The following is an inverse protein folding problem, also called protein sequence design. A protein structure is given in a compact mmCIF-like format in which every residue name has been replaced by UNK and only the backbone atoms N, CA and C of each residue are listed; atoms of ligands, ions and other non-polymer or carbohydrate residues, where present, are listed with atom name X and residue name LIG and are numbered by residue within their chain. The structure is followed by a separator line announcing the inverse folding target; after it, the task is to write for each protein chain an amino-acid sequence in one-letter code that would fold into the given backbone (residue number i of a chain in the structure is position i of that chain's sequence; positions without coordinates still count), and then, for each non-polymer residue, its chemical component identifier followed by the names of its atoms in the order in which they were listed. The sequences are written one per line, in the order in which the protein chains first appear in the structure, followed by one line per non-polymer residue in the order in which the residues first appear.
data_IF_356615416086
#
_entry.id   IF_356615416086
#
_cell.length_a   1.000
_cell.length_b   1.000
_cell.length_c   1.000
_cell.angle_alpha   90.00
_cell.angle_beta   90.00
_cell.angle_gamma   90.00
#
_symmetry.space_group_name_H-M   'P 1'
#
loop_
_entity.id
_entity.type
_entity.pdbx_description
1 polymer ?
#
# COMPACT_ATOMS: atom_id res chain seq x y z
N UNK A 1 12.90 -2.52 18.61
CA UNK A 1 13.08 -3.86 18.24
C UNK A 1 12.30 -4.63 17.52
N UNK A 2 12.27 -5.22 16.51
CA UNK A 2 11.73 -5.55 15.22
C UNK A 2 10.86 -6.62 16.12
N UNK A 3 9.28 -6.43 15.77
CA UNK A 3 8.54 -7.59 16.68
C UNK A 3 7.70 -8.30 15.70
N UNK A 4 7.14 -9.55 15.51
CA UNK A 4 6.77 -10.12 14.77
C UNK A 4 4.92 -10.45 15.20
N UNK A 5 4.08 -10.00 14.43
CA UNK A 5 2.83 -9.78 14.29
C UNK A 5 2.22 -10.71 13.51
N UNK A 6 0.89 -11.28 13.62
CA UNK A 6 0.29 -11.94 12.82
C UNK A 6 -0.72 -11.71 12.01
N UNK A 7 -0.21 -12.65 10.94
CA UNK A 7 -0.47 -12.25 8.71
C UNK A 7 -1.14 -12.59 8.73
N UNK A 8 -2.30 -11.89 8.11
CA UNK A 8 -3.53 -12.24 7.36
C UNK A 8 -3.63 -11.81 5.56
N UNK A 9 -3.62 -12.70 4.88
CA UNK A 9 -3.71 -12.53 3.82
C UNK A 9 -4.62 -11.58 2.78
N UNK A 10 -3.80 -11.23 2.16
CA UNK A 10 -5.17 -10.18 1.58
C UNK A 10 -4.20 -10.26 -0.03
N UNK A 11 -5.10 -9.29 -0.56
CA UNK A 11 -4.62 -9.20 -2.11
C UNK A 11 -3.11 -7.66 -2.23
N UNK A 12 -2.96 -7.21 -0.70
CA UNK A 12 -1.67 -6.34 -0.49
C UNK A 12 -0.44 -6.99 -0.24
N UNK A 13 -0.02 -8.16 -0.93
CA UNK A 13 1.08 -9.18 -0.56
C UNK A 13 2.03 -8.76 -0.55
N UNK A 14 2.64 -7.92 -1.87
CA UNK A 14 4.18 -7.07 -2.08
C UNK A 14 4.71 -6.57 -0.70
N UNK A 15 3.88 -5.88 0.48
CA UNK A 15 4.46 -5.72 1.44
C UNK A 15 3.88 -6.88 2.93
N UNK A 16 3.45 -7.62 2.40
CA UNK A 16 2.99 -9.15 3.21
C UNK A 16 4.08 -9.54 4.38
N UNK A 17 4.86 -8.63 5.23
CA UNK A 17 6.14 -9.10 6.10
C UNK A 17 5.06 -9.23 7.50
N UNK A 18 5.51 -10.11 8.06
CA UNK A 18 5.55 -10.45 9.49
C UNK A 18 6.22 -9.67 10.71
N UNK A 19 7.36 -9.19 10.00
CA UNK A 19 8.35 -8.76 10.79
C UNK A 19 9.13 -7.91 10.02
N UNK A 20 9.81 -6.69 10.91
CA UNK A 20 10.91 -6.52 10.00
C UNK A 20 12.92 -7.03 10.15
N UNK A 21 13.10 -7.43 9.00
CA UNK A 21 14.31 -7.97 8.87
C UNK A 21 15.32 -7.61 9.75
N UNK A 22 15.89 -8.35 10.69
CA UNK A 22 17.04 -7.92 11.73
C UNK A 22 18.21 -7.09 11.22
N UNK A 23 18.67 -7.27 9.71
CA UNK A 23 19.69 -6.87 9.48
C UNK A 23 19.48 -5.12 8.60
N UNK A 24 18.35 -5.31 8.56
CA UNK A 24 17.26 -3.86 8.02
C UNK A 24 17.09 -2.90 8.74
N UNK A 25 16.70 -3.81 10.38
CA UNK A 25 16.12 -2.65 11.64
C UNK A 25 17.16 -1.58 12.04
N UNK A 26 18.43 -1.63 12.34
CA UNK A 26 19.28 -0.46 12.06
C UNK A 26 19.09 0.84 10.93
N UNK A 27 18.81 0.51 9.55
CA UNK A 27 19.00 1.44 8.59
C UNK A 27 17.53 1.79 8.73
N UNK A 28 16.51 0.94 8.95
CA UNK A 28 14.91 1.89 9.11
C UNK A 28 14.95 2.96 10.59
N UNK A 29 15.48 2.25 11.80
CA UNK A 29 15.02 2.96 12.62
C UNK A 29 16.12 4.16 12.34
N UNK A 30 17.24 4.23 11.72
CA UNK A 30 17.69 5.71 11.19
C UNK A 30 17.42 6.84 9.95
N UNK A 31 16.71 6.22 9.04
CA UNK A 31 15.96 6.64 7.96
C UNK A 31 14.44 6.98 8.12
N UNK A 32 13.30 5.91 8.33
CA UNK A 32 12.06 6.19 8.68
C UNK A 32 11.77 6.87 9.94
N UNK A 33 10.98 8.03 9.63
CA UNK A 33 10.63 9.20 10.42
C UNK A 33 9.14 8.57 11.32
N UNK A 34 8.44 7.44 10.95
CA UNK A 34 7.16 6.71 11.21
C UNK A 34 6.57 5.82 10.15
N UNK A 35 5.50 5.29 10.73
CA UNK A 35 4.72 4.18 9.70
C UNK A 35 3.28 4.88 10.09
N UNK A 36 2.49 4.59 8.59
CA UNK A 36 1.04 5.05 8.87
C UNK A 36 0.36 3.31 8.27
N UNK A 37 -1.10 3.46 8.76
CA UNK A 37 -1.86 2.20 8.40
C UNK A 37 -2.67 2.53 7.68
N UNK A 38 -3.05 1.78 6.64
CA UNK A 38 -4.04 1.79 5.88
C UNK A 38 -5.07 0.79 5.58
N UNK A 39 -5.88 0.46 5.70
CA UNK A 39 -7.05 -0.46 5.44
C UNK A 39 -6.91 -1.28 4.07
N UNK A 40 -7.34 -2.60 3.82
CA UNK A 40 -7.36 -2.99 2.43
C UNK A 40 -7.94 -2.16 1.51
N UNK A 41 -9.73 -2.12 2.55
CA UNK A 41 -10.52 -1.28 1.31
C UNK A 41 -10.03 0.02 0.95
N UNK A 42 -8.98 0.67 2.04
CA UNK A 42 -8.60 1.84 1.06
C UNK A 42 -7.56 2.35 0.03
N UNK A 43 -6.94 0.66 0.34
CA UNK A 43 -5.44 0.52 -0.91
C UNK A 43 -6.48 0.04 -2.18
N UNK A 44 -7.28 -0.70 -1.75
CA UNK A 44 -8.35 -1.42 -3.34
C UNK A 44 -9.08 0.25 -3.62
N UNK A 45 -9.38 1.09 -3.23
CA UNK A 45 -9.71 2.14 -3.50
C UNK A 45 -8.67 3.19 -4.58
N UNK A 46 -7.72 2.99 -3.85
CA UNK A 46 -6.33 3.93 -4.40
C UNK A 46 -6.12 3.01 -5.84
N UNK A 47 -6.23 1.61 -5.74
CA UNK A 47 -5.91 0.86 -7.12
C UNK A 47 -6.90 1.45 -8.05
N UNK A 48 -7.85 1.67 -7.40
CA UNK A 48 -9.26 1.81 -8.64
C UNK A 48 -8.97 3.45 -9.35
N UNK A 49 -8.34 4.39 -7.94
CA UNK A 49 -8.57 5.65 -8.64
C UNK A 49 -7.17 5.86 -9.58
N UNK A 50 -6.14 4.98 -8.95
CA UNK A 50 -4.91 4.95 -10.57
C UNK A 50 -5.57 4.51 -11.42
N UNK A 51 -6.11 3.41 -11.90
CA UNK A 51 -6.64 2.98 -12.79
C UNK A 51 -7.19 3.54 -13.55
N UNK A 52 -8.37 4.57 -13.18
CA UNK A 52 -9.66 5.26 -13.40
C UNK A 52 -8.90 6.65 -13.87
N UNK A 53 -8.01 7.03 -13.23
CA UNK A 53 -7.98 8.49 -13.04
C UNK A 53 -6.66 8.67 -13.67
N UNK A 54 -5.77 7.66 -13.73
CA UNK A 54 -4.44 7.99 -14.16
C UNK A 54 -3.53 7.01 -14.92
N UNK A 55 -4.62 6.02 -15.01
CA UNK A 55 -4.61 5.06 -16.62
C UNK A 55 -3.66 4.62 -15.94
N UNK A 56 -3.17 3.96 -14.71
CA UNK A 56 -1.72 3.20 -14.42
C UNK A 56 -2.57 2.04 -13.25
N UNK A 57 -1.79 0.50 -13.72
CA UNK A 57 -2.37 -0.24 -12.59
C UNK A 57 -1.26 -0.57 -11.78
N UNK A 58 -1.68 -0.30 -10.58
CA UNK A 58 -0.66 -0.90 -9.33
C UNK A 58 -1.47 -1.99 -8.72
N UNK A 59 -0.33 -2.42 -7.99
CA UNK A 59 -0.49 -4.03 -7.06
C UNK A 59 -1.11 -3.24 -5.86
N UNK A 60 -1.47 -3.94 -5.33
CA UNK A 60 -1.52 -3.02 -3.31
C UNK A 60 -0.65 -2.80 -2.82
N UNK A 61 0.04 -3.37 -3.17
CA UNK A 61 1.73 -2.47 -2.36
C UNK A 61 2.12 -1.32 -2.83
N UNK A 62 1.86 -1.37 -4.32
CA UNK A 62 2.45 -0.28 -4.80
C UNK A 62 1.49 1.06 -4.67
N UNK A 63 -0.02 0.40 -4.60
CA UNK A 63 -1.26 1.86 -4.00
C UNK A 63 -1.15 1.86 -2.75
N UNK A 64 -0.61 1.24 -1.76
CA UNK A 64 -1.00 1.87 -0.40
C UNK A 64 0.23 3.58 0.09
N UNK A 65 0.94 3.63 -0.71
CA UNK A 65 1.34 5.21 -0.44
C UNK A 65 0.33 6.38 -0.78
N UNK A 66 -0.40 6.20 -1.73
CA UNK A 66 -1.43 6.99 -2.14
C UNK A 66 -2.83 6.86 -1.52
N UNK A 67 -2.71 5.49 -1.08
CA UNK A 67 -4.09 5.34 0.10
C UNK A 67 -4.13 5.81 1.46
N UNK A 68 -2.82 5.88 1.81
CA UNK A 68 -2.03 6.57 3.06
C UNK A 68 -2.21 8.10 2.58
N UNK A 69 -1.66 8.90 1.65
CA UNK A 69 -1.43 10.06 1.58
C UNK A 69 -3.36 10.43 1.54
N UNK A 70 -4.28 10.09 0.98
CA UNK A 70 -5.45 10.12 0.80
C UNK A 70 -6.17 10.69 2.05
N UNK A 71 -6.01 9.72 2.91
CA UNK A 71 -6.73 9.37 4.34
C UNK A 71 -5.37 10.28 5.20
N UNK A 72 -4.69 10.87 5.11
CA UNK A 72 -4.29 12.09 6.14
C UNK A 72 -2.87 12.74 5.20
N UNK A 73 -3.76 13.31 3.88
CA UNK A 73 -3.00 14.43 3.37
C UNK A 73 -3.43 15.81 4.02
N UNK A 74 -1.79 17.01 4.19
CA UNK A 74 -1.80 18.12 4.08
C UNK A 74 -2.03 18.47 2.89
N UNK A 75 -2.95 19.28 2.42
CA UNK A 75 -2.90 19.97 1.23
C UNK A 75 -2.20 20.93 1.14
N UNK A 76 -1.41 21.64 2.65
CA UNK A 76 -0.30 22.94 2.16
C UNK A 76 1.12 22.03 1.69
N UNK A 77 1.45 20.61 1.71
CA UNK A 77 2.67 20.35 1.72
C UNK A 77 2.45 19.43 0.18
N UNK A 78 3.49 19.33 -0.75
CA UNK A 78 3.41 18.36 -1.71
C UNK A 78 3.94 16.84 -0.99
N UNK A 79 3.85 15.67 -1.56
CA UNK A 79 3.45 14.50 -0.95
C UNK A 79 4.34 13.92 -2.17
N UNK A 80 5.16 13.05 -2.25
CA UNK A 80 5.47 12.08 -3.00
C UNK A 80 4.96 10.55 -2.75
N UNK A 81 4.74 9.64 -3.86
CA UNK A 81 3.80 8.67 -3.74
C UNK A 81 4.78 7.57 -4.44
N UNK A 82 5.82 6.63 -3.95
CA UNK A 82 6.51 5.48 -4.83
C UNK A 82 5.08 4.70 -5.07
N UNK A 83 4.89 4.45 -6.02
CA UNK A 83 4.26 3.18 -6.96
C UNK A 83 4.69 2.10 -7.39
N UNK A 84 5.60 1.40 -6.74
CA UNK A 84 6.09 0.50 -6.89
C UNK A 84 6.50 -0.55 -7.59
N UNK A 85 5.13 -1.27 -7.87
CA UNK A 85 5.19 -1.96 -8.79
C UNK A 85 3.19 -2.41 -9.49
N UNK A 86 2.95 -2.93 -10.49
CA UNK A 86 1.60 -4.06 -10.63
C UNK A 86 1.64 -4.65 -11.36
N UNK A 87 2.12 -5.84 -10.27
CA UNK A 87 1.89 -7.01 -10.53
C UNK A 87 0.69 -7.42 -10.35
N UNK A 88 -0.63 -7.13 -10.52
CA UNK A 88 -1.86 -7.34 -9.72
C UNK A 88 -2.87 -8.84 -10.63
N UNK A 89 -3.38 -9.56 -10.14
CA UNK A 89 -4.29 -10.56 -10.83
C UNK A 89 -5.36 -10.04 -11.34
N UNK A 90 -5.54 -10.05 -12.52
CA UNK A 90 -6.80 -9.69 -13.37
C UNK A 90 -8.17 -9.69 -13.27
N UNK A 91 -8.33 -10.51 -12.15
CA UNK A 91 -9.77 -10.71 -11.43
C UNK A 91 -9.86 -9.68 -10.49
N UNK A 92 -8.34 -9.86 -9.99
CA UNK A 92 -8.31 -8.95 -8.49
C UNK A 92 -8.89 -7.37 -8.79
N UNK A 93 -8.27 -7.28 -10.10
CA UNK A 93 -8.26 -5.61 -10.91
C UNK A 93 -9.90 -5.90 -11.04
N UNK A 94 -9.99 -6.96 -11.76
CA UNK A 94 -11.37 -6.80 -12.43
C UNK A 94 -12.72 -6.29 -11.15
N UNK A 95 -12.92 -7.11 -9.84
CA UNK A 95 -13.26 -6.88 -8.70
C UNK A 95 -13.09 -5.68 -7.83
N UNK A 96 -12.08 -4.90 -8.07
CA UNK A 96 -11.56 -3.25 -7.71
C UNK A 96 -12.13 -2.46 -8.10
N UNK A 97 -12.62 -2.70 -9.65
CA UNK A 97 -13.22 -1.66 -10.70
C UNK A 97 -14.54 -1.97 -10.65
N UNK A 98 -14.80 -2.78 -10.09
CA UNK A 98 -16.36 -3.09 -9.71
C UNK A 98 -16.59 -2.69 -8.45
N UNK A 99 -16.17 -2.07 -7.82
CA UNK A 99 -16.21 -1.86 -6.61
C UNK A 99 -17.08 -3.14 -5.48
N UNK A 100 -16.31 -4.53 -6.04
CA UNK A 100 -16.79 -5.51 -5.10
C UNK A 100 -15.67 -5.34 -3.86
N UNK A 101 -16.41 -6.50 -2.66
CA UNK A 101 -15.58 -6.77 -1.85
C UNK A 101 -14.46 -8.03 -1.81
N UNK A 102 -13.26 -7.60 -1.50
CA UNK A 102 -12.18 -8.69 -1.68
C UNK A 102 -12.02 -9.72 -0.46
#
# INVERSE_FOLDING_TARGET
APQTIDYVASFVDGIGGRSVLAEMWPLVRQLVNGSLVVSVNEVAAAVRLLAERNRVIAEGAGAAPLAVALAHADTAKPVACVVSGGNLDSEVLARILRNETL
#
